data_IF_902884407849
#
_entry.id   IF_902884407849
#
_cell.length_a   1.000
_cell.length_b   1.000
_cell.length_c   1.000
_cell.angle_alpha   90.00
_cell.angle_beta   90.00
_cell.angle_gamma   90.00
#
_symmetry.space_group_name_H-M   'P 1'
#
loop_
_entity.id
_entity.type
_entity.pdbx_description
1 polymer ?
#
# COMPACT_ATOMS: atom_id res chain seq x y z
N UNK A 1 -15.40 20.78 16.22
CA UNK A 1 -13.80 20.80 16.11
C UNK A 1 -12.89 20.93 15.09
N UNK A 2 -11.98 22.02 14.88
CA UNK A 2 -11.19 21.62 13.83
C UNK A 2 -9.90 21.05 13.81
N UNK A 3 -9.29 20.13 12.87
CA UNK A 3 -8.32 18.97 12.99
C UNK A 3 -7.38 19.76 11.92
N UNK A 4 -6.06 19.84 11.66
CA UNK A 4 -5.66 19.82 10.56
C UNK A 4 -5.72 18.58 9.38
N UNK A 5 -6.08 18.53 7.97
CA UNK A 5 -6.12 17.82 7.09
C UNK A 5 -5.12 17.62 7.02
N UNK A 6 -4.78 16.24 6.89
CA UNK A 6 -3.02 15.65 6.56
C UNK A 6 -3.27 14.41 5.62
N UNK A 7 -2.89 14.77 3.89
CA UNK A 7 -3.22 14.14 3.49
C UNK A 7 -1.58 13.90 2.80
N UNK A 8 -1.32 12.42 2.30
CA UNK A 8 -0.07 12.48 1.37
C UNK A 8 -0.47 12.23 0.05
N UNK A 9 0.25 12.60 -0.87
CA UNK A 9 0.39 11.96 -1.95
C UNK A 9 1.60 11.81 -2.96
N UNK A 10 1.73 10.85 -3.41
CA UNK A 10 3.05 9.66 -3.79
C UNK A 10 3.15 9.60 -5.17
N UNK A 11 4.06 10.01 -5.98
CA UNK A 11 4.20 9.96 -7.60
C UNK A 11 5.48 8.54 -7.03
N UNK A 12 5.08 7.83 -8.61
CA UNK A 12 6.05 7.01 -9.06
C UNK A 12 6.29 6.91 -10.22
N UNK A 13 7.50 7.20 -10.95
CA UNK A 13 7.84 8.22 -12.31
C UNK A 13 9.13 6.92 -12.86
N UNK A 14 9.04 6.54 -14.32
CA UNK A 14 9.94 6.01 -14.60
C UNK A 14 10.15 6.52 -15.74
N UNK A 15 11.72 7.27 -15.34
CA UNK A 15 12.64 7.98 -15.66
C UNK A 15 12.91 7.53 -17.64
N UNK A 16 12.86 6.29 -17.74
CA UNK A 16 13.15 5.60 -19.18
C UNK A 16 12.18 6.02 -20.54
N UNK A 17 11.38 6.27 -19.89
CA UNK A 17 9.55 6.07 -20.93
C UNK A 17 9.07 7.79 -20.48
N UNK A 18 9.91 8.21 -19.21
CA UNK A 18 8.65 9.38 -19.23
C UNK A 18 7.81 9.39 -18.55
N UNK A 19 6.99 8.29 -17.92
CA UNK A 19 5.53 7.99 -17.74
C UNK A 19 5.48 7.63 -16.01
N UNK A 20 4.29 8.23 -15.64
CA UNK A 20 3.84 7.76 -14.37
C UNK A 20 3.69 6.03 -13.91
N UNK A 21 3.95 5.28 -12.87
CA UNK A 21 3.78 4.37 -12.61
C UNK A 21 2.73 3.67 -11.56
N UNK A 22 1.53 3.51 -11.89
CA UNK A 22 0.53 3.16 -11.13
C UNK A 22 0.45 1.60 -10.49
N UNK A 23 -0.50 1.39 -9.94
CA UNK A 23 -0.78 -0.52 -9.59
C UNK A 23 -0.48 -0.98 -10.16
N UNK A 24 -2.16 -0.56 -11.51
CA UNK A 24 -2.38 -0.92 -12.42
C UNK A 24 -1.36 -1.27 -13.85
N UNK A 25 -0.32 -0.50 -14.23
CA UNK A 25 1.25 -0.58 -14.85
C UNK A 25 2.06 -1.26 -14.44
N UNK A 26 2.23 -1.33 -12.76
CA UNK A 26 3.19 -2.25 -11.96
C UNK A 26 2.90 -3.66 -12.06
N UNK A 27 1.56 -4.10 -11.88
CA UNK A 27 1.26 -5.15 -11.22
C UNK A 27 0.13 -5.89 -12.93
N UNK A 28 0.58 -7.33 -13.02
CA UNK A 28 -0.46 -7.70 -14.45
C UNK A 28 -1.98 -7.42 -13.82
N UNK A 29 -2.39 -7.07 -15.07
CA UNK A 29 -3.77 -7.00 -15.06
C UNK A 29 -4.95 -7.99 -14.61
N UNK A 30 -4.34 -9.26 -14.85
CA UNK A 30 -5.03 -10.63 -14.60
C UNK A 30 -4.40 -10.87 -13.79
N UNK A 31 -3.72 -10.47 -12.54
CA UNK A 31 -2.99 -10.95 -11.32
C UNK A 31 -3.82 -10.80 -10.02
N UNK A 32 -4.00 -11.83 -9.26
CA UNK A 32 -4.53 -11.54 -7.98
C UNK A 32 -3.90 -10.64 -7.02
N UNK A 33 -3.25 -9.48 -7.33
CA UNK A 33 -2.61 -8.39 -6.68
C UNK A 33 -3.30 -7.73 -5.39
N UNK A 34 -4.41 -6.82 -5.72
CA UNK A 34 -4.82 -6.52 -5.18
C UNK A 34 -5.56 -7.05 -3.66
N UNK A 35 -5.95 -8.46 -4.09
CA UNK A 35 -5.48 -9.47 -2.55
C UNK A 35 -4.70 -9.83 -2.14
N UNK A 36 -3.73 -10.12 -2.69
CA UNK A 36 -2.44 -10.29 -2.14
C UNK A 36 -1.93 -9.06 -1.28
N UNK A 37 -2.28 -7.72 -1.69
CA UNK A 37 -1.49 -6.35 -0.83
C UNK A 37 -2.56 -6.23 0.50
N UNK A 38 -4.05 -6.52 -0.11
CA UNK A 38 -4.65 -6.43 1.08
C UNK A 38 -4.20 -7.82 2.41
N UNK A 39 -4.09 -8.66 1.88
CA UNK A 39 -3.80 -10.17 2.87
C UNK A 39 -2.75 -9.31 3.17
N UNK A 40 -1.65 -9.07 3.03
CA UNK A 40 0.16 -8.89 3.38
C UNK A 40 -0.38 -7.55 4.14
N UNK A 41 -1.10 -6.49 4.08
CA UNK A 41 -1.09 -5.36 4.84
C UNK A 41 -2.00 -5.53 5.71
N UNK A 42 -3.27 -6.55 5.49
CA UNK A 42 -4.00 -6.67 6.84
C UNK A 42 -3.19 -7.29 8.15
N UNK A 43 -2.52 -8.64 7.39
CA UNK A 43 -1.65 -9.35 8.32
C UNK A 43 -0.61 -8.20 9.60
N UNK A 44 0.14 -7.45 8.43
CA UNK A 44 1.24 -6.41 9.22
C UNK A 44 0.41 -5.55 10.05
N UNK A 45 -0.49 -5.13 9.40
CA UNK A 45 -1.03 -3.90 10.68
C UNK A 45 -1.68 -4.58 11.75
N UNK A 46 -2.32 -5.58 11.37
CA UNK A 46 -2.91 -6.31 13.24
C UNK A 46 -1.23 -6.72 13.56
N UNK A 47 -0.62 -7.25 13.41
CA UNK A 47 0.67 -7.29 14.53
C UNK A 47 1.03 -6.01 14.98
N UNK A 48 1.17 -4.93 14.11
CA UNK A 48 1.32 -3.58 14.93
C UNK A 48 0.24 -3.28 15.95
N UNK A 49 -0.73 -3.42 15.60
CA UNK A 49 -1.65 -2.72 16.36
C UNK A 49 -2.53 -3.67 17.58
N UNK A 50 -1.64 -4.79 17.55
CA UNK A 50 -2.37 -6.36 18.44
C UNK A 50 -2.87 -5.86 19.70
N UNK A 51 -2.04 -4.54 20.66
CA UNK A 51 -2.54 -3.83 21.50
C UNK A 51 -3.89 -2.57 21.10
N UNK A 52 -4.43 -3.05 20.07
CA UNK A 52 -5.23 -1.95 20.22
C UNK A 52 -6.53 -2.02 19.80
N UNK A 53 -7.08 -2.99 20.77
CA UNK A 53 -8.82 -3.79 20.43
C UNK A 53 -9.41 -2.86 19.16
N UNK A 54 -9.43 -1.73 19.24
CA UNK A 54 -10.11 -0.81 18.50
C UNK A 54 -9.91 -0.86 17.01
N UNK A 55 -8.39 -1.16 16.27
CA UNK A 55 -7.56 -1.16 14.75
C UNK A 55 -8.29 -2.13 14.04
N UNK A 56 -9.20 -3.47 14.79
CA UNK A 56 -9.63 -4.21 13.64
C UNK A 56 -10.90 -3.78 12.91
N UNK A 57 -11.48 -2.78 12.87
CA UNK A 57 -12.77 -3.05 12.31
C UNK A 57 -12.16 -1.43 10.73
N UNK A 58 -11.31 -0.62 11.51
CA UNK A 58 -10.35 0.24 10.51
C UNK A 58 -9.54 -0.37 9.36
N UNK A 59 -8.64 -1.70 10.21
CA UNK A 59 -7.83 -2.29 9.35
C UNK A 59 -8.81 -3.23 8.07
N UNK A 60 -9.72 -3.49 8.42
CA UNK A 60 -10.56 -4.71 7.55
C UNK A 60 -10.98 -3.65 6.49
N UNK A 61 -11.68 -2.44 6.51
CA UNK A 61 -12.23 -1.15 5.96
C UNK A 61 -10.95 -0.45 4.93
N UNK A 62 -9.86 -0.24 5.44
CA UNK A 62 -8.64 0.58 4.73
C UNK A 62 -7.98 -0.58 4.14
N UNK A 63 -7.62 -2.04 4.02
CA UNK A 63 -7.49 -3.00 3.44
C UNK A 63 -8.12 -3.70 2.50
N UNK A 64 -9.19 -3.15 2.52
CA UNK A 64 -10.24 -4.20 1.35
C UNK A 64 -9.48 -4.42 -0.31
N UNK A 65 -9.53 -5.40 -0.66
CA UNK A 65 -8.56 -5.62 -2.04
C UNK A 65 -9.30 -4.39 -3.07
N UNK A 66 -9.58 -3.34 -2.65
CA UNK A 66 -9.59 -2.28 -3.80
C UNK A 66 -8.00 -1.29 -4.48
N UNK A 67 -8.27 -0.85 -5.52
CA UNK A 67 -7.50 0.08 -6.01
C UNK A 67 -6.75 1.32 -5.30
N UNK A 68 -8.02 1.88 -4.71
CA UNK A 68 -7.94 3.59 -3.95
C UNK A 68 -7.29 2.89 -2.60
N UNK A 69 -7.57 2.06 -1.95
CA UNK A 69 -7.02 1.77 -0.35
C UNK A 69 -5.37 1.40 -0.87
N UNK A 70 -4.70 1.43 -1.76
CA UNK A 70 -3.34 0.90 -2.37
C UNK A 70 -2.76 2.20 -2.99
N UNK A 71 -3.67 2.96 -3.21
CA UNK A 71 -2.83 4.12 -4.51
C UNK A 71 -1.56 5.03 -3.84
N UNK A 72 -1.51 5.19 -2.77
CA UNK A 72 -0.32 5.44 -1.98
C UNK A 72 0.90 4.85 -1.86
N UNK A 73 1.48 4.56 -2.85
CA UNK A 73 2.65 3.60 -2.51
C UNK A 73 3.78 4.37 -3.03
N UNK A 74 4.91 3.58 -2.55
CA UNK A 74 6.56 3.73 -3.22
C UNK A 74 7.05 2.54 -3.43
N UNK A 75 8.16 2.80 -4.23
CA UNK A 75 9.25 1.99 -4.61
C UNK A 75 10.17 1.57 -3.86
N UNK A 76 10.35 1.07 -2.68
CA UNK A 76 11.95 0.91 -2.28
C UNK A 76 13.04 -0.30 -2.63
N UNK A 77 14.21 0.28 -2.16
CA UNK A 77 15.07 -0.74 -1.75
C UNK A 77 14.53 -2.40 -1.42
N UNK A 78 13.54 -2.45 -0.72
CA UNK A 78 13.59 -3.72 0.91
C UNK A 78 12.06 -4.67 -0.24
N UNK A 79 11.18 -3.45 -0.81
CA UNK A 79 9.68 -3.72 -1.18
C UNK A 79 8.97 -2.61 -1.48
N UNK A 80 7.86 -2.56 -1.49
CA UNK A 80 6.99 -1.97 -2.05
C UNK A 80 6.04 -1.82 -0.61
N UNK A 81 6.03 -0.12 -0.93
CA UNK A 81 5.98 0.40 0.54
C UNK A 81 4.68 0.94 0.41
N UNK A 82 3.39 0.36 1.04
CA UNK A 82 1.67 0.48 1.23
C UNK A 82 1.66 1.83 2.12
N UNK A 83 1.29 3.40 1.98
CA UNK A 83 1.13 4.13 2.85
C UNK A 83 -0.41 4.64 3.06
N UNK A 84 -1.42 4.67 4.48
CA UNK A 84 -2.37 5.08 4.61
C UNK A 84 -2.38 6.18 5.40
N UNK A 85 -3.44 7.35 4.41
CA UNK A 85 -2.89 8.41 5.19
C UNK A 85 -4.26 8.10 6.98
N UNK A 86 -3.83 9.02 7.40
CA UNK A 86 -5.07 9.07 8.73
C UNK A 86 -6.50 8.51 8.64
N UNK A 87 -6.97 8.28 9.89
CA UNK A 87 -7.95 7.52 9.71
C UNK A 87 -8.70 6.53 8.77
N UNK A 88 -7.28 5.98 7.80
CA UNK A 88 -7.62 5.15 6.96
C UNK A 88 -7.49 3.61 7.73
N UNK A 89 -6.53 3.47 8.19
CA UNK A 89 -6.64 2.14 9.43
C UNK A 89 -6.34 2.06 10.51
N UNK A 90 -6.15 2.83 11.38
CA UNK A 90 -6.30 3.21 12.87
C UNK A 90 -6.94 4.73 12.66
N UNK A 91 -7.62 4.82 14.22
CA UNK A 91 -8.16 6.56 14.72
C UNK A 91 -7.00 7.39 13.93
N UNK A 92 -7.58 8.28 13.91
CA UNK A 92 -6.31 9.81 13.34
C UNK A 92 -5.03 9.96 13.84
N UNK A 93 -5.13 9.73 15.33
CA UNK A 93 -4.35 10.43 16.17
C UNK A 93 -2.94 9.49 15.93
N UNK A 94 -3.07 8.32 15.40
CA UNK A 94 -1.77 7.49 14.89
C UNK A 94 -1.03 8.26 13.99
N UNK A 95 -1.64 8.69 13.04
CA UNK A 95 -1.33 9.19 12.39
C UNK A 95 -0.66 8.40 10.79
N UNK A 96 0.18 8.84 10.12
CA UNK A 96 0.27 8.14 8.72
C UNK A 96 0.70 6.53 8.72
N UNK A 97 0.47 5.49 8.73
CA UNK A 97 0.33 4.11 9.14
C UNK A 97 1.42 3.52 7.40
N UNK A 98 2.37 3.05 7.53
CA UNK A 98 3.03 2.45 6.06
C UNK A 98 3.61 0.52 6.55
N UNK A 99 2.82 0.09 5.34
CA UNK A 99 3.21 -1.52 5.62
C UNK A 99 4.63 -1.71 4.02
N UNK A 100 5.18 -2.52 4.74
CA UNK A 100 6.31 -2.65 3.31
C UNK A 100 6.32 -3.85 3.11
N UNK A 101 5.88 -4.24 2.20
CA UNK A 101 5.76 -5.55 1.52
C UNK A 101 6.74 -6.10 0.61
N UNK A 102 7.85 -7.19 0.99
CA UNK A 102 9.04 -7.63 0.29
C UNK A 102 8.79 -8.48 -1.00
N UNK A 103 9.93 -7.47 -1.89
CA UNK A 103 9.26 -8.39 -3.01
C UNK A 103 9.31 -9.95 -3.53
N UNK A 104 10.42 -10.39 -2.85
CA UNK A 104 9.98 -12.20 -2.62
C UNK A 104 8.52 -12.09 -2.66
N UNK A 105 7.28 -12.12 -2.03
CA UNK A 105 6.46 -11.93 -2.04
C UNK A 105 5.16 -11.56 -2.71
N UNK A 106 5.63 -11.01 -4.04
CA UNK A 106 4.98 -10.07 -5.21
C UNK A 106 5.26 -10.26 -6.88
N UNK A 107 6.34 -10.11 -6.30
CA UNK A 107 7.60 -9.94 -7.98
C UNK A 107 6.86 -11.27 -8.56
N UNK A 108 6.46 -12.28 -8.81
CA UNK A 108 5.60 -12.91 -9.28
C UNK A 108 4.73 -12.49 -10.26
N UNK A 109 3.70 -11.00 -9.57
CA UNK A 109 2.70 -10.63 -10.06
C UNK A 109 2.92 -9.39 -10.86
N UNK A 110 4.36 -8.62 -10.83
CA UNK A 110 4.70 -8.15 -11.62
C UNK A 110 4.14 -7.82 -13.04
N UNK A 111 4.08 -6.81 -13.69
CA UNK A 111 4.27 -7.17 -15.28
C UNK A 111 5.60 -6.81 -15.97
N UNK A 112 6.03 -8.25 -16.80
CA UNK A 112 7.79 -8.18 -17.01
C UNK A 112 8.34 -6.66 -17.29
N UNK A 113 7.88 -5.84 -17.86
CA UNK A 113 7.97 -4.43 -18.17
C UNK A 113 8.88 -4.09 -16.68
N UNK A 114 8.62 -4.56 -15.58
CA UNK A 114 8.66 -4.18 -14.14
C UNK A 114 9.98 -4.63 -13.72
N UNK A 115 10.25 -6.25 -14.19
CA UNK A 115 11.63 -7.18 -13.72
C UNK A 115 12.75 -6.58 -13.38
N UNK A 116 13.38 -5.65 -14.14
CA UNK A 116 14.49 -4.58 -14.04
C UNK A 116 14.53 -3.46 -12.30
N UNK A 117 13.78 -3.74 -11.88
CA UNK A 117 13.43 -2.67 -11.06
C UNK A 117 13.82 -3.62 -9.63
N UNK A 118 14.15 -4.58 -9.97
CA UNK A 118 14.09 -5.45 -8.76
C UNK A 118 15.33 -6.34 -9.12
#
# INVERSE_FOLDING_TARGET
MAHPNNYNEVFNYNLQNASLISLSTLFKPDSNYLQTLAEQARKDLLEQEKENPDAADFINEGTGPTADNFDLFLLDKDGLVLIFNPAAVAPDYFGTMKVTIPYGQIRSLFNPEFSSIL
#
